data_IF_902336117807
#
_entry.id   IF_902336117807
#
_cell.length_a   1.000
_cell.length_b   1.000
_cell.length_c   1.000
_cell.angle_alpha   90.00
_cell.angle_beta   90.00
_cell.angle_gamma   90.00
#
_symmetry.space_group_name_H-M   'P 1'
#
loop_
_entity.id
_entity.type
_entity.pdbx_description
1 polymer ?
#
# COMPACT_ATOMS: atom_id res chain seq x y z
N UNK A 1 -63.37 -54.70 -34.37
CA UNK A 1 -63.16 -56.10 -33.80
C UNK A 1 -61.66 -56.34 -34.13
N UNK A 2 -61.13 -56.84 -33.13
CA UNK A 2 -61.50 -57.37 -31.39
C UNK A 2 -60.48 -56.16 -30.90
N UNK A 3 -60.49 -55.70 -29.69
CA UNK A 3 -60.26 -56.06 -28.11
C UNK A 3 -58.98 -57.10 -27.86
N UNK A 4 -58.98 -56.86 -26.13
CA UNK A 4 -57.73 -56.89 -25.49
C UNK A 4 -56.87 -56.13 -24.94
N UNK A 5 -56.65 -55.52 -23.88
CA UNK A 5 -57.02 -56.01 -22.85
C UNK A 5 -56.27 -56.98 -21.76
N UNK A 6 -55.07 -56.79 -21.00
CA UNK A 6 -55.28 -56.23 -19.56
C UNK A 6 -53.95 -57.16 -19.50
N UNK A 7 -53.43 -56.66 -17.89
CA UNK A 7 -53.12 -55.02 -16.77
C UNK A 7 -52.16 -55.05 -15.98
N UNK A 8 -52.61 -54.29 -15.12
CA UNK A 8 -50.77 -54.02 -13.99
C UNK A 8 -51.11 -52.96 -13.66
N UNK A 9 -51.47 -52.58 -12.26
CA UNK A 9 -51.97 -51.62 -11.26
C UNK A 9 -50.82 -50.96 -10.46
N UNK A 10 -50.89 -49.76 -9.37
CA UNK A 10 -49.91 -48.70 -9.52
C UNK A 10 -49.69 -48.28 -8.39
N UNK A 11 -49.48 -46.95 -8.26
CA UNK A 11 -48.91 -45.84 -6.90
C UNK A 11 -47.54 -46.04 -6.86
N UNK A 12 -46.64 -44.74 -5.69
CA UNK A 12 -47.22 -43.55 -5.81
C UNK A 12 -46.68 -42.64 -6.15
N UNK A 13 -47.44 -41.46 -6.18
CA UNK A 13 -46.51 -39.72 -5.51
C UNK A 13 -45.32 -39.59 -5.50
N UNK A 14 -44.85 -38.86 -6.72
CA UNK A 14 -45.60 -37.36 -7.03
C UNK A 14 -45.52 -36.44 -6.08
N UNK A 15 -44.29 -35.80 -5.58
CA UNK A 15 -44.25 -34.64 -5.08
C UNK A 15 -43.17 -33.39 -5.83
N UNK A 16 -43.24 -32.51 -6.64
CA UNK A 16 -42.21 -31.46 -6.91
C UNK A 16 -42.24 -30.33 -6.02
N UNK A 17 -41.19 -29.77 -6.65
CA UNK A 17 -40.42 -28.71 -5.82
C UNK A 17 -39.67 -28.57 -5.04
N UNK A 18 -38.51 -27.91 -4.84
CA UNK A 18 -38.20 -26.60 -5.10
C UNK A 18 -36.96 -26.84 -6.02
N UNK A 19 -36.72 -26.15 -6.80
CA UNK A 19 -35.43 -25.04 -7.13
C UNK A 19 -34.73 -24.27 -5.86
N UNK A 20 -33.69 -24.84 -5.67
CA UNK A 20 -32.82 -23.72 -4.56
C UNK A 20 -31.48 -23.65 -5.30
N UNK A 21 -30.69 -22.52 -5.67
CA UNK A 21 -29.48 -22.01 -6.62
C UNK A 21 -28.31 -22.32 -5.39
N UNK A 22 -27.44 -22.65 -6.45
CA UNK A 22 -26.05 -23.13 -4.81
C UNK A 22 -25.56 -21.63 -5.52
N UNK A 23 -25.74 -20.92 -4.73
CA UNK A 23 -25.19 -19.82 -3.97
C UNK A 23 -23.97 -19.89 -3.30
N UNK A 24 -22.91 -18.79 -3.37
CA UNK A 24 -21.61 -18.73 -2.32
C UNK A 24 -20.56 -20.39 -2.59
N UNK A 25 -19.93 -19.88 -3.73
CA UNK A 25 -18.31 -20.65 -3.25
C UNK A 25 -18.02 -19.67 -1.98
N UNK A 26 -18.16 -19.75 -0.93
CA UNK A 26 -17.17 -18.93 0.08
C UNK A 26 -15.51 -18.67 -0.04
N UNK A 27 -15.09 -17.55 -0.40
CA UNK A 27 -13.69 -17.46 -0.54
C UNK A 27 -13.31 -17.05 0.98
N UNK A 28 -12.64 -18.12 1.29
CA UNK A 28 -12.01 -18.29 2.86
C UNK A 28 -11.15 -17.51 2.35
N UNK A 29 -11.44 -15.47 2.80
CA UNK A 29 -10.37 -14.68 3.24
C UNK A 29 -9.27 -15.10 4.31
N UNK A 30 -8.51 -16.04 3.82
CA UNK A 30 -7.22 -16.67 5.18
C UNK A 30 -6.47 -14.99 5.90
N UNK A 31 -7.08 -14.51 6.60
CA UNK A 31 -6.77 -13.79 7.45
C UNK A 31 -5.88 -14.14 8.55
N UNK A 32 -4.10 -13.81 8.42
CA UNK A 32 -3.44 -14.49 9.80
C UNK A 32 -4.17 -14.28 11.17
N UNK A 33 -4.36 -15.40 11.86
CA UNK A 33 -4.55 -15.51 13.14
C UNK A 33 -4.50 -14.73 13.98
N UNK A 34 -5.08 -13.84 15.15
CA UNK A 34 -4.90 -12.76 15.72
C UNK A 34 -3.49 -12.67 16.80
N UNK A 35 -3.32 -14.32 17.09
CA UNK A 35 -2.08 -14.15 17.67
C UNK A 35 -0.79 -13.96 17.36
N UNK A 36 -0.50 -14.28 15.91
CA UNK A 36 0.63 -14.50 14.62
C UNK A 36 0.71 -12.92 14.56
N UNK A 37 -0.41 -12.31 13.84
CA UNK A 37 -0.76 -10.82 13.81
C UNK A 37 -0.11 -10.01 15.33
N UNK A 38 -0.27 -10.59 16.49
CA UNK A 38 0.35 -9.95 17.53
C UNK A 38 1.60 -10.12 17.90
N UNK A 39 1.87 -11.30 17.83
CA UNK A 39 3.70 -11.87 17.43
C UNK A 39 4.23 -11.11 16.84
N UNK A 40 3.59 -10.71 14.98
CA UNK A 40 4.34 -9.91 14.13
C UNK A 40 4.52 -8.30 14.66
N UNK A 41 3.73 -7.79 15.28
CA UNK A 41 3.61 -6.67 15.71
C UNK A 41 4.46 -5.89 16.30
N UNK A 42 4.97 -7.39 17.55
CA UNK A 42 5.86 -7.45 19.05
C UNK A 42 7.06 -7.69 18.03
N UNK A 43 7.46 -8.15 17.15
CA UNK A 43 8.90 -8.16 16.47
C UNK A 43 9.22 -6.45 15.74
N UNK A 44 7.84 -6.73 14.81
CA UNK A 44 8.63 -5.19 14.16
C UNK A 44 8.73 -3.94 15.55
N UNK A 45 7.73 -4.18 16.72
CA UNK A 45 8.16 -3.04 18.12
C UNK A 45 9.40 -2.95 18.18
N UNK A 46 10.09 -4.42 17.99
CA UNK A 46 11.64 -4.44 18.42
C UNK A 46 12.59 -4.26 17.56
N UNK A 47 12.05 -4.13 16.06
CA UNK A 47 12.96 -3.41 15.13
C UNK A 47 13.22 -2.14 15.30
N UNK A 48 11.87 -2.01 15.17
CA UNK A 48 11.81 -0.26 15.31
C UNK A 48 12.08 0.33 16.51
N UNK A 49 12.56 -0.15 17.36
CA UNK A 49 12.80 0.16 18.94
C UNK A 49 14.32 0.50 18.67
N UNK A 50 15.01 -0.42 17.76
CA UNK A 50 16.23 -0.37 17.49
C UNK A 50 16.81 0.82 16.41
N UNK A 51 15.96 0.82 15.39
CA UNK A 51 15.49 1.67 13.74
C UNK A 51 15.60 2.80 14.33
N UNK A 52 15.08 3.71 15.48
CA UNK A 52 14.43 4.65 15.49
C UNK A 52 15.21 4.82 17.30
N UNK A 53 16.22 4.02 17.13
CA UNK A 53 17.24 4.69 18.43
C UNK A 53 16.67 4.54 20.22
N UNK A 54 15.25 4.11 20.06
CA UNK A 54 14.30 4.33 21.30
C UNK A 54 14.73 4.32 22.82
N UNK A 55 14.62 5.67 23.69
CA UNK A 55 14.98 5.39 25.07
C UNK A 55 14.55 4.07 25.60
N UNK A 56 13.30 3.97 25.57
CA UNK A 56 13.08 2.97 26.47
C UNK A 56 11.89 2.29 25.57
N UNK A 57 11.47 1.14 26.21
CA UNK A 57 9.89 0.09 25.77
C UNK A 57 8.78 0.45 25.52
N UNK A 58 8.56 1.43 26.85
CA UNK A 58 7.72 1.91 26.66
C UNK A 58 7.52 2.97 25.21
N UNK A 59 8.63 3.53 24.48
CA UNK A 59 8.22 4.53 23.61
C UNK A 59 8.17 3.91 22.26
N UNK A 60 8.62 2.90 22.39
CA UNK A 60 7.96 1.69 21.16
C UNK A 60 6.72 1.03 21.48
N UNK A 61 6.05 1.14 22.55
CA UNK A 61 4.72 0.66 22.91
C UNK A 61 3.72 1.83 22.44
N UNK A 62 4.09 3.46 22.31
CA UNK A 62 3.70 4.57 21.83
C UNK A 62 3.32 4.54 20.01
N UNK A 63 4.04 3.47 19.64
CA UNK A 63 3.68 3.48 17.80
C UNK A 63 2.72 2.58 17.51
N UNK A 64 1.76 2.90 16.92
CA UNK A 64 0.72 2.18 16.33
C UNK A 64 0.42 1.78 14.87
N UNK A 65 -0.59 0.58 14.96
CA UNK A 65 -0.28 -0.21 13.71
C UNK A 65 -1.10 -0.16 12.92
N UNK A 66 -1.19 0.08 11.85
CA UNK A 66 -2.30 -0.25 11.15
C UNK A 66 -2.26 -0.75 10.01
N UNK A 67 -3.38 -1.75 9.21
CA UNK A 67 -3.40 -2.46 8.02
C UNK A 67 -3.73 -1.47 6.75
N UNK A 68 -2.76 -1.82 5.49
CA UNK A 68 -3.24 -1.09 4.28
C UNK A 68 -4.61 -0.92 4.40
N UNK A 69 -5.23 -2.57 4.52
CA UNK A 69 -6.50 -2.20 4.22
C UNK A 69 -7.57 -2.00 4.97
N UNK A 70 -7.34 -1.57 6.45
CA UNK A 70 -7.65 -0.88 7.04
C UNK A 70 -7.90 0.62 7.04
N UNK A 71 -7.44 0.92 5.75
CA UNK A 71 -6.70 2.82 6.23
C UNK A 71 -8.27 3.25 5.71
N UNK A 72 -8.59 4.34 6.62
CA UNK A 72 -9.62 4.97 5.99
C UNK A 72 -9.40 6.39 5.60
N UNK A 73 -10.38 7.30 4.62
CA UNK A 73 -10.45 8.81 3.96
C UNK A 73 -9.39 8.51 2.89
N UNK A 74 -8.65 9.81 3.04
CA UNK A 74 -7.54 9.75 1.96
C UNK A 74 -6.58 8.76 1.66
N UNK A 75 -6.10 8.09 2.62
CA UNK A 75 -4.82 6.75 2.80
C UNK A 75 -5.65 5.47 2.31
N UNK A 76 -6.93 5.34 2.76
CA UNK A 76 -7.41 4.76 1.79
C UNK A 76 -7.87 4.84 0.38
N UNK A 77 -8.19 5.81 -0.21
CA UNK A 77 -8.38 6.17 -1.59
C UNK A 77 -7.17 5.52 -2.18
N UNK A 78 -5.56 6.17 -1.28
CA UNK A 78 -4.53 6.01 -1.80
C UNK A 78 -4.55 4.82 -2.18
N UNK A 79 -4.54 3.59 -0.65
CA UNK A 79 -4.34 2.50 -1.00
C UNK A 79 -5.42 1.41 -2.14
N UNK A 80 -6.59 2.06 -2.46
CA UNK A 80 -7.93 1.47 -3.10
C UNK A 80 -6.77 1.79 -4.88
N UNK A 81 -6.23 2.66 -4.98
CA UNK A 81 -5.54 3.10 -6.06
C UNK A 81 -4.71 2.47 -6.36
N UNK A 82 -3.57 1.43 -5.91
CA UNK A 82 -2.64 0.92 -6.16
C UNK A 82 -3.84 -0.92 -6.75
N UNK A 83 -4.89 -0.81 -5.95
CA UNK A 83 -5.48 -1.87 -6.56
C UNK A 83 -4.98 -3.61 -6.32
N UNK A 84 -4.58 -3.70 -5.16
CA UNK A 84 -3.22 -4.79 -5.21
C UNK A 84 -3.91 -5.27 -3.84
N UNK A 85 -4.42 -6.87 -3.66
CA UNK A 85 -5.14 -7.21 -2.53
C UNK A 85 -3.70 -8.01 -1.82
N UNK A 86 -2.45 -8.05 -2.58
CA UNK A 86 -1.20 -8.79 -2.09
C UNK A 86 -0.85 -7.23 -0.91
N UNK A 87 -1.12 -6.03 -0.71
CA UNK A 87 -1.12 -5.07 0.34
C UNK A 87 -1.48 -5.43 1.36
N UNK A 88 -2.79 -5.85 1.50
CA UNK A 88 -3.74 -6.00 2.56
C UNK A 88 -2.79 -6.20 3.95
N UNK A 89 -2.11 -7.16 3.97
CA UNK A 89 -1.07 -7.43 5.52
C UNK A 89 -0.22 -6.77 5.50
N UNK A 90 -0.36 -5.57 4.86
CA UNK A 90 1.40 -4.36 4.66
C UNK A 90 1.12 -3.13 6.11
N UNK A 91 1.96 -3.39 6.64
CA UNK A 91 1.53 -2.79 8.41
C UNK A 91 2.17 -0.98 8.27
N UNK A 92 1.14 0.29 8.58
CA UNK A 92 1.73 1.14 8.60
C UNK A 92 1.76 1.46 9.94
N UNK A 93 3.20 1.94 10.43
CA UNK A 93 3.46 2.29 12.10
C UNK A 93 3.12 3.86 11.77
N UNK A 94 2.60 4.29 12.78
CA UNK A 94 2.57 5.51 12.83
C UNK A 94 3.01 5.76 13.98
N UNK A 95 4.69 6.66 14.11
CA UNK A 95 5.48 7.05 14.78
C UNK A 95 5.36 8.56 15.50
N UNK A 96 5.09 8.88 16.76
CA UNK A 96 5.33 9.90 17.49
C UNK A 96 6.45 10.82 17.16
N UNK A 97 5.82 12.27 16.57
CA UNK A 97 6.53 13.37 16.30
C UNK A 97 7.91 13.10 17.02
N UNK A 98 7.36 13.29 18.09
CA UNK A 98 8.90 13.83 19.00
C UNK A 98 10.17 12.55 18.91
N UNK A 99 9.68 10.94 18.45
CA UNK A 99 10.05 9.84 17.97
C UNK A 99 11.19 9.85 16.32
N UNK A 100 10.28 10.64 15.79
CA UNK A 100 10.83 10.92 14.70
C UNK A 100 11.92 12.22 14.16
N UNK A 101 12.90 11.15 14.13
CA UNK A 101 14.31 12.15 13.96
C UNK A 101 15.11 11.92 12.44
N UNK A 102 14.18 11.00 11.17
CA UNK A 102 14.89 10.62 10.16
C UNK A 102 14.51 11.50 9.00
N UNK A 103 15.04 12.77 9.19
CA UNK A 103 15.23 13.69 8.75
C UNK A 103 13.64 14.52 8.21
N UNK A 104 13.75 15.52 7.23
CA UNK A 104 12.42 16.09 6.47
C UNK A 104 11.42 15.70 5.82
N UNK A 105 11.37 14.31 5.49
CA UNK A 105 10.73 13.48 4.99
C UNK A 105 9.06 12.92 6.02
N UNK A 106 8.32 12.48 5.74
CA UNK A 106 7.20 12.45 6.69
C UNK A 106 6.88 10.83 6.84
N UNK A 107 7.29 10.53 5.67
CA UNK A 107 7.34 8.78 5.70
C UNK A 107 8.40 7.87 5.22
N UNK A 108 8.47 6.74 5.45
CA UNK A 108 9.93 5.53 5.11
C UNK A 108 9.15 4.11 4.77
N UNK A 109 9.88 4.06 3.60
CA UNK A 109 9.34 1.73 3.90
C UNK A 109 10.76 0.89 4.29
N UNK A 110 10.17 -0.22 5.13
CA UNK A 110 10.71 -1.09 4.85
C UNK A 110 10.12 -2.22 4.63
N UNK A 111 10.22 -1.91 3.27
CA UNK A 111 9.15 -3.11 1.99
C UNK A 111 9.43 -4.38 2.24
N UNK A 112 10.32 -4.39 2.35
CA UNK A 112 11.06 -6.43 3.22
C UNK A 112 10.02 -6.91 3.88
N UNK A 113 9.88 -5.58 4.94
CA UNK A 113 8.83 -6.23 6.16
C UNK A 113 7.06 -6.01 5.81
N UNK A 114 6.91 -5.32 4.19
CA UNK A 114 5.50 -5.02 4.22
C UNK A 114 5.38 -3.37 5.11
N UNK A 115 6.15 -3.19 5.72
CA UNK A 115 5.64 -1.77 6.24
C UNK A 115 5.96 -0.83 6.24
N UNK A 116 5.36 0.03 6.11
CA UNK A 116 5.42 1.94 6.80
C UNK A 116 5.56 2.39 7.68
N UNK A 117 6.61 3.42 7.52
CA UNK A 117 6.56 4.07 8.63
C UNK A 117 5.99 5.45 8.40
N UNK A 118 5.17 5.98 9.14
CA UNK A 118 4.58 7.63 9.11
C UNK A 118 5.06 8.38 9.84
N UNK A 119 4.93 9.62 9.76
CA UNK A 119 5.41 10.71 10.69
C UNK A 119 3.59 10.88 11.44
N UNK A 120 3.79 10.79 12.52
CA UNK A 120 2.15 10.81 13.12
C UNK A 120 1.14 12.37 13.19
N UNK A 121 1.98 13.47 12.96
CA UNK A 121 1.42 14.77 13.12
C UNK A 121 0.90 14.94 11.05
N UNK A 122 1.87 14.36 10.45
CA UNK A 122 1.37 14.42 9.32
C UNK A 122 0.17 13.04 8.73
N UNK A 123 -0.05 11.55 9.43
CA UNK A 123 -0.74 10.93 9.45
C UNK A 123 -1.77 11.50 9.94
N UNK A 124 -1.74 11.87 10.61
CA UNK A 124 -2.86 12.68 11.66
C UNK A 124 -3.71 13.69 11.21
N UNK A 125 -3.26 14.53 10.30
CA UNK A 125 -3.60 15.91 9.63
C UNK A 125 -2.80 16.96 10.00
N UNK A 126 -2.60 17.89 9.48
CA UNK A 126 -2.00 19.29 9.85
C UNK A 126 -2.89 20.23 10.08
N UNK A 127 -2.79 21.68 10.75
CA UNK A 127 -3.72 22.39 11.13
C UNK A 127 -4.79 22.43 10.68
N UNK A 128 -4.92 22.40 9.17
CA UNK A 128 -5.98 23.01 8.07
C UNK A 128 -6.52 21.22 7.83
N UNK A 129 -6.30 20.26 8.41
CA UNK A 129 -7.27 19.12 8.09
C UNK A 129 -6.71 18.48 7.13
N UNK A 130 -5.84 18.76 6.44
CA UNK A 130 -5.12 17.56 5.31
C UNK A 130 -4.21 17.01 5.23
N UNK A 131 -4.88 15.91 5.29
CA UNK A 131 -3.69 14.61 5.43
C UNK A 131 -3.18 14.17 4.05
N UNK A 132 -1.75 13.87 3.90
CA UNK A 132 -1.19 13.51 2.79
C UNK A 132 -1.30 14.47 1.45
N UNK A 133 -1.58 15.78 1.43
CA UNK A 133 -1.49 16.11 -0.27
C UNK A 133 -0.67 15.56 -1.14
N UNK A 134 0.68 15.47 -0.34
CA UNK A 134 1.52 14.74 -1.63
C UNK A 134 1.58 13.14 -1.75
N UNK A 135 0.62 12.55 -1.54
CA UNK A 135 0.63 11.03 -1.98
C UNK A 135 1.72 10.13 -1.36
N UNK A 136 2.14 10.29 -0.51
CA UNK A 136 3.54 9.70 0.61
C UNK A 136 2.54 8.47 0.27
N UNK A 137 1.48 7.66 0.88
CA UNK A 137 0.89 6.33 1.23
C UNK A 137 1.26 5.81 -0.23
N UNK A 138 0.62 6.21 -1.56
CA UNK A 138 0.71 5.92 -2.48
C UNK A 138 2.01 5.25 -2.75
N UNK A 139 3.12 6.41 -2.39
CA UNK A 139 4.64 6.21 -3.26
C UNK A 139 4.89 5.02 -1.96
N UNK A 140 5.21 4.82 -0.88
CA UNK A 140 5.59 3.73 0.54
C UNK A 140 4.73 2.73 -0.05
N UNK A 141 3.39 2.56 -0.38
CA UNK A 141 2.48 1.72 -0.95
C UNK A 141 3.45 0.86 -2.13
N UNK A 142 3.75 1.56 -3.12
CA UNK A 142 3.95 1.10 -4.39
C UNK A 142 5.87 0.54 -4.09
N UNK A 143 6.75 1.23 -2.97
CA UNK A 143 7.67 0.41 -2.63
C UNK A 143 7.03 -0.97 -2.13
N UNK A 144 6.15 -1.82 -1.34
CA UNK A 144 6.21 -2.64 -0.54
C UNK A 144 5.75 -3.38 -1.98
N UNK A 145 4.47 -3.04 -3.07
CA UNK A 145 4.14 -3.66 -4.00
C UNK A 145 5.62 -4.38 -4.94
N UNK A 146 6.89 -3.25 -5.28
CA UNK A 146 7.95 -3.39 -5.79
C UNK A 146 8.52 -4.98 -5.25
N UNK A 147 8.51 -4.84 -3.77
CA UNK A 147 9.08 -5.93 -3.42
C UNK A 147 8.40 -6.99 -3.42
N UNK A 148 7.44 -7.31 -3.29
CA UNK A 148 6.47 -8.73 -3.99
C UNK A 148 6.27 -8.44 -5.19
N UNK A 149 6.91 -8.14 -5.83
CA UNK A 149 6.48 -8.42 -7.37
C UNK A 149 8.19 -9.06 -7.40
N UNK A 150 8.71 -8.73 -7.39
CA UNK A 150 10.69 -8.83 -7.77
C UNK A 150 11.10 -9.73 -6.56
N UNK A 151 10.82 -9.91 -5.47
CA UNK A 151 11.22 -10.39 -4.16
C UNK A 151 12.33 -9.19 -3.35
N UNK A 152 12.86 -9.65 -2.01
CA UNK A 152 14.05 -8.86 -2.04
C UNK A 152 15.25 -8.53 -2.68
N UNK A 153 15.95 -9.85 -2.77
CA UNK A 153 16.90 -9.91 -3.90
C UNK A 153 16.96 -8.82 -5.26
N UNK A 154 15.47 -9.03 -5.72
CA UNK A 154 15.28 -8.30 -7.26
C UNK A 154 15.08 -6.76 -6.31
N UNK A 155 14.22 -6.76 -5.74
CA UNK A 155 14.38 -4.98 -5.01
C UNK A 155 15.51 -4.15 -4.79
N UNK A 156 16.33 -5.16 -3.93
CA UNK A 156 17.93 -4.54 -3.69
C UNK A 156 18.52 -4.10 -4.62
N UNK A 157 18.60 -5.38 -5.58
CA UNK A 157 19.09 -5.21 -7.29
C UNK A 157 18.62 -3.71 -7.81
N UNK A 158 17.35 -3.58 -8.11
CA UNK A 158 16.92 -2.75 -8.58
C UNK A 158 16.90 -1.15 -7.67
N UNK A 159 17.20 -0.91 -6.49
CA UNK A 159 17.53 -0.06 -5.62
C UNK A 159 19.15 0.86 -6.44
N UNK A 160 19.90 -0.03 -7.03
CA UNK A 160 21.25 -0.23 -7.23
C UNK A 160 20.83 0.17 -8.76
N UNK A 161 19.92 -0.06 -9.39
CA UNK A 161 20.38 -0.02 -10.75
C UNK A 161 19.45 1.98 -11.61
N UNK A 162 20.48 2.18 -12.17
CA UNK A 162 20.31 3.44 -12.53
C UNK A 162 18.99 3.66 -13.68
N UNK A 163 18.16 4.43 -13.43
CA UNK A 163 16.96 4.65 -14.68
C UNK A 163 17.42 5.62 -15.64
N UNK A 164 17.96 6.58 -15.15
CA UNK A 164 18.28 7.67 -16.35
C UNK A 164 19.68 7.85 -16.69
N UNK A 165 19.99 7.30 -17.57
CA UNK A 165 21.78 7.51 -17.52
C UNK A 165 22.67 8.69 -17.68
N UNK A 166 21.29 9.98 -17.96
CA UNK A 166 22.12 11.18 -18.16
C UNK A 166 21.98 11.78 -16.99
N UNK A 167 21.70 10.95 -15.67
CA UNK A 167 21.57 11.96 -14.18
C UNK A 167 22.76 11.12 -13.91
N UNK A 168 23.27 12.72 -12.83
CA UNK A 168 24.61 12.01 -11.93
C UNK A 168 24.18 11.51 -10.42
N UNK A 169 24.90 11.05 -9.55
CA UNK A 169 24.99 11.02 -8.16
C UNK A 169 24.34 12.26 -7.77
N UNK A 170 24.50 12.98 -8.12
CA UNK A 170 24.17 14.36 -7.37
C UNK A 170 22.75 14.49 -7.16
N UNK A 171 21.72 13.80 -7.89
CA UNK A 171 20.27 13.81 -7.81
C UNK A 171 19.52 13.39 -6.63
N UNK A 172 18.93 13.53 -5.94
CA UNK A 172 17.74 12.29 -5.47
C UNK A 172 17.86 11.25 -6.49
N UNK A 173 17.95 9.50 -5.16
CA UNK A 173 18.52 8.17 -5.71
C UNK A 173 18.13 7.90 -7.18
N UNK A 174 18.58 8.54 -7.90
CA UNK A 174 17.75 7.89 -9.43
C UNK A 174 18.46 6.53 -9.93
N UNK A 175 17.01 5.38 -9.31
CA UNK A 175 17.03 4.12 -9.20
C UNK A 175 15.55 3.86 -9.79
N UNK A 176 15.48 2.03 -10.34
CA UNK A 176 14.27 2.05 -10.96
C UNK A 176 13.23 1.92 -9.83
N UNK A 177 13.45 1.63 -8.27
CA UNK A 177 12.80 1.45 -7.41
C UNK A 177 11.70 2.54 -7.03
N UNK A 178 12.58 3.83 -6.97
CA UNK A 178 12.36 5.05 -6.95
C UNK A 178 11.07 5.34 -7.79
N UNK A 179 11.67 5.33 -9.40
CA UNK A 179 11.01 5.53 -10.57
C UNK A 179 9.80 5.23 -10.41
N UNK A 180 9.79 3.93 -10.02
CA UNK A 180 7.95 3.36 -9.79
C UNK A 180 7.45 3.70 -8.56
N UNK A 181 7.96 4.19 -7.74
CA UNK A 181 7.47 4.66 -6.52
C UNK A 181 6.19 6.11 -6.77
N UNK A 182 7.75 7.05 -7.07
CA UNK A 182 7.05 8.39 -8.02
C UNK A 182 6.18 8.01 -9.09
N UNK A 183 6.18 7.11 -9.65
CA UNK A 183 5.80 7.25 -10.79
C UNK A 183 4.13 6.68 -10.53
N UNK A 184 3.66 6.09 -9.80
CA UNK A 184 2.47 5.70 -8.93
C UNK A 184 1.90 6.67 -8.05
N UNK A 185 2.80 7.72 -6.98
CA UNK A 185 2.08 8.72 -6.78
C UNK A 185 1.42 9.94 -8.00
N UNK A 186 2.49 10.56 -8.29
CA UNK A 186 2.00 11.18 -10.21
C UNK A 186 0.77 10.71 -10.25
N UNK A 187 0.85 9.38 -10.73
CA UNK A 187 -0.90 9.22 -11.62
C UNK A 187 -1.52 9.01 -10.53
N UNK A 188 -1.12 8.67 -9.19
CA UNK A 188 -2.84 8.95 -8.22
C UNK A 188 -2.98 10.75 -8.24
N UNK A 189 -2.06 11.26 -8.07
CA UNK A 189 -2.03 12.97 -8.20
C UNK A 189 -3.32 13.12 -9.02
N UNK A 190 -2.36 12.70 -10.39
CA UNK A 190 -3.56 13.13 -11.60
C UNK A 190 -4.44 12.17 -12.06
N UNK A 191 -4.96 11.26 -11.69
CA UNK A 191 -5.93 11.10 -11.43
C UNK A 191 -7.17 11.93 -10.41
N UNK A 192 -6.61 12.54 -9.15
CA UNK A 192 -7.28 13.35 -8.27
C UNK A 192 -7.55 15.01 -9.08
N UNK A 193 -6.53 15.02 -10.32
CA UNK A 193 -6.83 16.10 -10.50
C UNK A 193 -5.55 17.10 -10.04
N UNK A 194 -4.70 16.69 -9.39
CA UNK A 194 -4.04 17.59 -9.20
C UNK A 194 -2.61 18.59 -10.44
N UNK A 195 -2.52 19.81 -10.76
CA UNK A 195 -1.60 19.94 -11.61
C UNK A 195 0.09 19.65 -11.22
N UNK A 196 0.49 19.77 -12.52
CA UNK A 196 1.88 19.73 -11.99
C UNK A 196 2.74 20.63 -11.25
N UNK A 197 2.50 21.85 -11.40
CA UNK A 197 2.90 22.95 -10.67
C UNK A 197 2.38 22.66 -9.51
N UNK A 198 1.82 22.39 -9.07
CA UNK A 198 1.39 22.02 -7.47
C UNK A 198 1.31 20.94 -7.07
N UNK A 199 2.07 19.67 -7.59
CA UNK A 199 3.14 18.72 -7.20
C UNK A 199 4.44 19.47 -6.91
N UNK A 200 4.82 20.16 -7.95
CA UNK A 200 6.55 21.01 -7.53
C UNK A 200 6.51 21.46 -6.69
N UNK A 201 5.18 22.22 -6.27
CA UNK A 201 4.64 23.03 -4.91
C UNK A 201 5.18 22.17 -3.53
N UNK A 202 4.31 21.46 -3.75
CA UNK A 202 3.94 20.52 -2.70
C UNK A 202 5.31 19.60 -2.56
N UNK A 203 6.08 19.18 -3.14
CA UNK A 203 7.14 18.64 -3.21
C UNK A 203 8.60 19.47 -2.66
N UNK A 204 8.53 20.62 -3.03
CA UNK A 204 9.21 21.58 -2.88
C UNK A 204 10.09 22.23 -1.54
N UNK A 205 9.34 21.02 -0.75
CA UNK A 205 9.00 21.37 1.04
C UNK A 205 10.15 20.27 1.79
N UNK A 206 10.71 19.47 1.07
CA UNK A 206 10.88 18.02 1.40
C UNK A 206 12.09 18.00 0.14
N UNK A 207 12.51 18.86 -1.21
CA UNK A 207 13.52 18.44 -2.26
C UNK A 207 13.94 19.33 -2.94
N UNK A 208 15.50 19.57 -3.06
CA UNK A 208 15.92 20.77 -3.68
C UNK A 208 16.15 20.61 -4.99
N UNK A 209 16.66 21.82 -5.87
CA UNK A 209 16.70 21.87 -6.83
C UNK A 209 17.23 20.83 -8.01
N UNK A 210 18.36 19.84 -6.91
CA UNK A 210 19.19 18.72 -7.87
C UNK A 210 18.15 17.77 -8.08
N UNK A 211 17.49 17.33 -7.06
CA UNK A 211 15.82 16.34 -6.77
C UNK A 211 15.30 16.22 -8.15
N UNK A 212 14.92 17.66 -8.36
CA UNK A 212 13.73 17.99 -9.30
C UNK A 212 14.50 17.33 -10.49
N UNK A 213 15.33 17.58 -10.94
CA UNK A 213 16.57 16.79 -12.12
C UNK A 213 15.60 15.34 -12.31
N UNK A 214 15.65 14.26 -11.53
CA UNK A 214 14.77 13.14 -11.14
C UNK A 214 13.49 13.29 -10.79
N UNK A 215 12.74 13.89 -10.12
CA UNK A 215 11.05 13.83 -10.43
C UNK A 215 10.61 14.21 -11.58
N UNK A 216 11.50 15.74 -12.31
CA UNK A 216 10.55 16.40 -13.79
C UNK A 216 10.72 15.07 -14.74
N UNK A 217 11.64 14.19 -14.40
CA UNK A 217 11.60 13.27 -15.65
C UNK A 217 10.23 12.19 -15.66
N UNK A 218 10.14 12.11 -14.62
CA UNK A 218 8.46 11.36 -14.00
C UNK A 218 7.80 12.25 -14.17
N UNK A 219 7.50 13.03 -13.90
CA UNK A 219 6.05 14.02 -13.96
C UNK A 219 6.27 14.48 -15.76
N UNK A 220 7.43 14.83 -16.43
CA UNK A 220 7.07 14.68 -18.10
C UNK A 220 6.57 13.01 -18.44
N UNK A 221 6.60 12.18 -17.68
CA UNK A 221 6.49 11.00 -18.27
C UNK A 221 4.70 10.96 -17.61
N UNK A 222 4.53 11.00 -16.91
CA UNK A 222 2.79 11.15 -16.13
C UNK A 222 2.40 11.92 -16.75
N UNK A 223 2.42 13.22 -16.81
CA UNK A 223 1.87 14.54 -16.82
C UNK A 223 1.61 14.64 -18.99
N UNK A 224 2.51 14.64 -19.55
CA UNK A 224 3.45 15.00 -20.72
C UNK A 224 3.52 15.86 -20.54
N UNK A 225 4.91 16.30 -21.68
CA UNK A 225 5.33 17.43 -21.63
C UNK A 225 4.44 18.46 -22.87
#
# INVERSE_FOLDING_TARGET
MPFGESSGRPSSEAEAFVQTEATGADVVEETEPEVDRQERIRDLKLCLAEYLELKSPEDAERITFVRAADLSEEFGEQFRFLNDERLNEALVAVVPDELWHKGGQPSESSADRGMILFRGGYYDGEEDGARDPSAWMTHELAHCQRSIDVGDDGYNQESEMQVFDDLGPDTYPNNRVEEQAFGRQFAYLKAKKVGREKITELLGEHYGPDDFRFLDRILDRVYGS
#
